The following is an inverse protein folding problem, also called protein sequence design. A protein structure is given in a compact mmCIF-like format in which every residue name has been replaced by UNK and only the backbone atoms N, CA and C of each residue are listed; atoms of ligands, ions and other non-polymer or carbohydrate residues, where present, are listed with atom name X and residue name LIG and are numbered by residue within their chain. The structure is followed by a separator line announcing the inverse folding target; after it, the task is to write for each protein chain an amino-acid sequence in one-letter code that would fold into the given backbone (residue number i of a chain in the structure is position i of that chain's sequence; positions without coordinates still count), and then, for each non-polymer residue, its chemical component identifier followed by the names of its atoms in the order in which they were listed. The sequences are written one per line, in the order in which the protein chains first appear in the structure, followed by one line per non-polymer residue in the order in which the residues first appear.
data_IF_450754274602
#
_entry.id   IF_450754274602
#
_cell.length_a   1.000
_cell.length_b   1.000
_cell.length_c   1.000
_cell.angle_alpha   90.00
_cell.angle_beta   90.00
_cell.angle_gamma   90.00
#
_symmetry.space_group_name_H-M   'P 1'
#
loop_
_entity.id
_entity.type
_entity.pdbx_description
1 polymer ?
#
# COMPACT_ATOMS: atom_id res chain seq x y z
N UNK A 1 -17.89 -14.99 30.10
CA UNK A 1 -16.48 -15.12 29.56
C UNK A 1 -16.64 -15.04 28.10
N UNK A 2 -16.37 -13.93 27.81
CA UNK A 2 -16.61 -13.34 26.35
C UNK A 2 -14.88 -13.56 25.53
N UNK A 3 -14.77 -14.90 24.85
CA UNK A 3 -13.47 -15.51 24.19
C UNK A 3 -13.24 -14.34 22.86
N UNK A 4 -12.76 -13.20 23.72
CA UNK A 4 -12.00 -12.46 22.38
C UNK A 4 -11.36 -13.16 21.40
N UNK A 5 -12.05 -13.68 20.54
CA UNK A 5 -11.14 -14.37 18.93
C UNK A 5 -10.03 -13.23 18.74
N UNK A 6 -8.60 -13.20 18.98
CA UNK A 6 -7.47 -12.95 18.31
C UNK A 6 -7.62 -12.70 17.03
N UNK A 7 -8.27 -11.47 16.01
CA UNK A 7 -8.63 -11.66 14.60
C UNK A 7 -7.22 -11.87 13.93
N UNK A 8 -6.86 -12.99 13.46
CA UNK A 8 -5.98 -13.16 12.61
C UNK A 8 -5.65 -13.02 11.66
N UNK A 9 -4.52 -11.87 11.14
CA UNK A 9 -4.62 -11.16 9.89
C UNK A 9 -4.57 -12.08 8.70
N UNK A 10 -5.21 -11.86 7.88
CA UNK A 10 -5.28 -12.31 6.56
C UNK A 10 -4.00 -12.09 5.81
N UNK A 11 -3.17 -11.74 6.05
CA UNK A 11 -1.97 -11.95 4.98
C UNK A 11 -1.45 -11.75 3.58
N UNK A 12 -2.62 -13.47 3.22
CA UNK A 12 -3.24 -13.39 1.80
C UNK A 12 -3.98 -12.75 1.18
N UNK A 13 -4.77 -12.18 2.17
CA UNK A 13 -6.41 -11.76 1.62
C UNK A 13 -5.82 -9.77 1.20
N UNK A 14 -4.89 -9.35 1.93
CA UNK A 14 -4.14 -8.32 2.12
C UNK A 14 -3.20 -8.04 1.05
N UNK A 15 -2.47 -9.06 0.73
CA UNK A 15 -1.63 -9.46 -0.43
C UNK A 15 -2.63 -9.39 -1.85
N UNK A 16 -3.96 -10.42 -1.94
CA UNK A 16 -4.52 -10.16 -3.08
C UNK A 16 -5.15 -8.99 -3.31
N UNK A 17 -5.70 -8.14 -2.09
CA UNK A 17 -5.79 -6.90 -2.62
C UNK A 17 -5.61 -5.73 -2.99
N UNK A 18 -3.94 -5.98 -2.64
CA UNK A 18 -3.17 -5.17 -3.11
C UNK A 18 -2.72 -5.34 -4.04
N UNK A 19 -2.45 -6.40 -4.54
CA UNK A 19 -2.05 -7.21 -6.17
C UNK A 19 -3.25 -6.37 -7.11
N UNK A 20 -4.77 -6.26 -6.64
CA UNK A 20 -5.52 -5.85 -7.25
C UNK A 20 -5.42 -4.59 -7.29
N UNK A 21 -4.83 -3.63 -6.38
CA UNK A 21 -4.32 -2.24 -6.70
C UNK A 21 -3.82 -1.81 -7.56
N UNK A 22 -2.59 -2.74 -7.71
CA UNK A 22 -1.73 -2.56 -8.56
C UNK A 22 -2.34 -2.88 -10.01
N UNK A 23 -2.93 -4.16 -10.22
CA UNK A 23 -3.18 -4.19 -11.47
C UNK A 23 -4.51 -3.50 -12.21
N UNK A 24 -4.94 -2.73 -11.80
CA UNK A 24 -6.55 -1.48 -11.25
C UNK A 24 -5.98 -0.38 -11.68
N UNK A 25 -4.28 0.29 -11.40
CA UNK A 25 -3.81 1.37 -11.34
C UNK A 25 -3.97 2.34 -10.23
N UNK A 26 -4.61 1.74 -9.17
CA UNK A 26 -5.30 2.29 -7.84
C UNK A 26 -4.62 3.02 -7.16
N UNK A 27 -3.01 2.19 -7.27
CA UNK A 27 -1.69 3.01 -6.35
C UNK A 27 -1.53 4.30 -7.18
N UNK A 28 -1.61 4.42 -8.30
CA UNK A 28 -0.88 5.08 -8.85
C UNK A 28 -2.08 6.84 -9.30
N UNK A 29 -3.50 6.24 -8.97
CA UNK A 29 -4.12 7.52 -9.33
C UNK A 29 -4.97 8.10 -7.68
N UNK A 30 -4.75 7.04 -6.72
CA UNK A 30 -5.05 7.78 -5.39
C UNK A 30 -3.88 8.63 -4.85
N UNK A 31 -3.32 9.81 -4.96
CA UNK A 31 -2.41 10.75 -4.63
C UNK A 31 -2.31 10.11 -2.90
N UNK A 32 -3.14 10.18 -2.15
CA UNK A 32 -2.87 9.46 -1.02
C UNK A 32 -3.31 9.24 -0.65
N UNK A 33 -3.34 7.28 -0.28
CA UNK A 33 -4.39 6.19 0.62
C UNK A 33 -4.03 6.81 2.19
N UNK A 34 -4.84 7.10 2.98
CA UNK A 34 -4.69 7.22 4.24
C UNK A 34 -5.20 6.26 5.15
N UNK A 35 -5.04 5.37 6.44
CA UNK A 35 -5.24 4.91 6.90
C UNK A 35 -7.20 4.31 6.79
N UNK A 36 -7.46 5.63 7.46
CA UNK A 36 -9.24 6.12 7.18
C UNK A 36 -9.89 5.82 6.35
N UNK A 37 -9.18 6.37 5.08
CA UNK A 37 -10.05 5.53 3.93
C UNK A 37 -9.97 4.54 3.66
N UNK A 38 -8.68 3.53 3.91
CA UNK A 38 -8.33 2.77 3.60
C UNK A 38 -9.46 1.88 5.00
N UNK A 39 -9.54 1.98 5.77
CA UNK A 39 -10.75 1.48 6.80
C UNK A 39 -11.91 1.50 6.39
N UNK A 40 -12.87 2.69 5.83
CA UNK A 40 -13.87 3.00 5.64
C UNK A 40 -14.08 2.24 3.83
N UNK A 41 -13.18 2.73 3.17
CA UNK A 41 -13.62 1.81 2.09
C UNK A 41 -13.41 0.10 2.10
N UNK A 42 -13.05 -0.18 3.13
CA UNK A 42 -12.83 -1.92 3.63
C UNK A 42 -13.14 -1.96 4.84
N UNK A 43 -14.10 -2.07 5.67
CA UNK A 43 -14.73 -2.28 6.54
C UNK A 43 -14.66 -3.64 7.36
N UNK A 44 -14.35 -4.57 6.54
CA UNK A 44 -14.31 -5.66 6.72
C UNK A 44 -12.63 -6.04 6.93
N UNK A 45 -11.64 -5.25 6.95
CA UNK A 45 -10.37 -5.18 7.34
C UNK A 45 -9.90 -5.01 8.73
N UNK A 46 -9.78 -5.33 9.44
CA UNK A 46 -9.51 -4.96 11.18
C UNK A 46 -8.33 -3.50 10.86
N UNK A 47 -8.00 -3.23 12.23
CA UNK A 47 -7.14 -2.05 11.91
C UNK A 47 -5.57 -2.64 11.24
N UNK A 48 -5.04 -3.83 12.16
CA UNK A 48 -4.37 -4.43 11.89
C UNK A 48 -4.40 -4.49 10.06
N UNK A 49 -4.72 -5.15 9.52
CA UNK A 49 -5.26 -5.30 8.32
C UNK A 49 -4.76 -4.27 7.45
N UNK A 50 -6.12 -3.13 7.65
CA UNK A 50 -5.60 -1.87 7.10
C UNK A 50 -4.09 -1.46 7.26
N UNK A 51 -3.49 -1.21 8.25
CA UNK A 51 -2.28 -0.92 8.52
C UNK A 51 -0.98 -1.36 7.49
N UNK A 52 -1.22 -3.15 7.75
CA UNK A 52 -0.52 -3.71 6.47
C UNK A 52 -0.43 -3.58 5.33
N UNK A 53 -2.08 -3.07 4.92
CA UNK A 53 -1.89 -2.86 3.92
C UNK A 53 -1.63 -1.38 3.29
N UNK A 54 -1.77 -0.29 4.20
CA UNK A 54 -1.29 0.96 4.17
C UNK A 54 0.28 0.85 3.92
N UNK A 55 0.84 0.38 4.76
CA UNK A 55 2.37 0.16 4.84
C UNK A 55 2.96 -0.86 3.57
N UNK A 56 2.01 -1.75 2.86
CA UNK A 56 2.41 -2.22 1.72
C UNK A 56 2.06 -0.64 0.34
N UNK A 57 1.57 -0.62 0.73
CA UNK A 57 0.66 1.09 -0.86
C UNK A 57 2.11 1.66 -0.56
N UNK A 58 2.77 2.40 0.61
CA UNK A 58 3.46 3.39 1.32
C UNK A 58 4.62 2.73 0.53
N UNK A 59 5.12 1.56 0.63
CA UNK A 59 6.80 0.85 0.81
C UNK A 59 6.95 0.84 -1.15
N UNK A 60 5.67 0.44 -1.92
CA UNK A 60 5.49 0.55 -3.29
C UNK A 60 5.52 1.90 -3.87
N UNK A 61 4.95 2.53 -3.35
CA UNK A 61 4.97 3.88 -4.17
C UNK A 61 6.67 4.57 -3.65
N UNK A 62 6.70 4.09 -2.29
CA UNK A 62 8.32 4.74 -2.16
C UNK A 62 9.45 3.94 -3.11
N UNK A 63 8.82 2.95 -3.23
CA UNK A 63 10.11 2.15 -4.28
C UNK A 63 10.30 2.68 -5.64
N UNK A 64 9.08 2.85 -6.20
CA UNK A 64 8.61 3.56 -7.33
C UNK A 64 9.11 4.70 -7.54
N UNK A 65 9.15 5.60 -6.39
CA UNK A 65 9.59 7.08 -6.21
C UNK A 65 11.33 6.99 -6.28
N UNK A 66 11.42 6.22 -5.63
CA UNK A 66 13.14 5.86 -5.30
C UNK A 66 13.77 5.21 -6.98
N UNK A 67 13.27 4.32 -7.99
CA UNK A 67 13.84 4.24 -9.33
C UNK A 67 13.27 5.31 -10.18
N UNK A 68 12.39 6.95 -10.07
CA UNK A 68 11.73 7.06 -10.55
C UNK A 68 13.61 8.50 -10.48
N UNK A 69 13.63 8.84 -9.49
CA UNK A 69 14.71 9.43 -9.06
C UNK A 69 16.27 8.58 -9.41
N UNK A 70 16.32 7.35 -9.69
CA UNK A 70 17.70 6.80 -10.29
C UNK A 70 17.48 7.04 -11.64
N UNK A 71 16.44 6.96 -12.24
CA UNK A 71 16.53 7.30 -13.52
C UNK A 71 16.84 8.71 -14.17
N UNK A 72 16.78 10.04 -13.24
CA UNK A 72 17.07 11.57 -13.02
C UNK A 72 18.68 12.12 -12.53
N UNK A 73 19.30 10.99 -12.69
CA UNK A 73 21.06 10.68 -12.63
C UNK A 73 21.89 10.89 -13.71
N UNK A 74 21.51 11.89 -14.88
CA UNK A 74 23.04 11.73 -15.19
C UNK A 74 22.98 12.65 -16.68
N UNK A 75 22.42 14.09 -16.20
CA UNK A 75 22.97 14.65 -18.06
C UNK A 75 24.50 14.93 -17.75
N UNK A 76 25.08 14.50 -18.93
CA UNK A 76 26.43 14.49 -19.11
C UNK A 76 26.42 15.71 -19.18
N UNK A 77 26.92 16.87 -18.71
CA UNK A 77 27.73 17.64 -19.10
C UNK A 77 29.12 17.21 -19.42
N UNK A 78 28.80 17.25 -20.80
CA UNK A 78 30.56 17.25 -21.76
C UNK A 78 30.72 18.88 -22.06
N UNK A 79 31.85 19.04 -20.64
CA UNK A 79 32.90 20.09 -20.80
C UNK A 79 33.91 19.62 -22.13
#
# INVERSE_FOLDING_TARGET
MITIKKQKVRKKEIDRLFNSFKKENLLEDKAEYDKEDLQLAYPKLNKKEVKLLYLKVQQWKYDKLKKDKSTIKHPKFKS
#
